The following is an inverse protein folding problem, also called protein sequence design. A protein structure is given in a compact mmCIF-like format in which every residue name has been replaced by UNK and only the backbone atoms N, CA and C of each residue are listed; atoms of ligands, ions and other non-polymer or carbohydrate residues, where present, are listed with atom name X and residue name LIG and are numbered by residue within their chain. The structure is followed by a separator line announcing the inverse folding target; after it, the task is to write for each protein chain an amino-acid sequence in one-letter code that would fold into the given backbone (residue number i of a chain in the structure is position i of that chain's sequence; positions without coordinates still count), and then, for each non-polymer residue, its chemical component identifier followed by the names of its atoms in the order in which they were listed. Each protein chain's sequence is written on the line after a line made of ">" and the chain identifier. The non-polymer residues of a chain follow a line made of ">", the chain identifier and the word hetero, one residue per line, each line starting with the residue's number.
data_IF_769646730043
#
_entry.id   IF_769646730043
#
_cell.length_a   1.000
_cell.length_b   1.000
_cell.length_c   1.000
_cell.angle_alpha   90.00
_cell.angle_beta   90.00
_cell.angle_gamma   90.00
#
_symmetry.space_group_name_H-M   'P 1'
#
loop_
_entity.id
_entity.type
_entity.pdbx_description
1 polymer ?
#
# COMPACT_ATOMS: atom_id res chain seq x y z
N UNK A 1 2.55 -11.48 16.00
CA UNK A 1 2.56 -11.67 14.26
C UNK A 1 1.30 -12.46 14.23
N UNK A 2 0.24 -11.74 13.30
CA UNK A 2 -1.45 -12.42 12.53
C UNK A 2 -0.74 -13.36 12.59
N UNK A 3 -1.80 -14.65 12.53
CA UNK A 3 -1.99 -15.68 11.96
C UNK A 3 -2.80 -15.43 10.25
N UNK A 4 -2.72 -16.84 9.60
CA UNK A 4 -3.37 -16.65 8.71
C UNK A 4 -5.28 -16.08 8.40
N UNK A 5 -5.61 -16.86 8.95
CA UNK A 5 -7.10 -17.13 9.79
C UNK A 5 -7.42 -15.71 10.08
N UNK A 6 -6.60 -15.17 11.32
CA UNK A 6 -6.45 -13.77 11.55
C UNK A 6 -6.64 -12.87 10.55
N UNK A 7 -5.89 -13.00 9.36
CA UNK A 7 -5.93 -12.20 8.48
C UNK A 7 -7.06 -11.94 7.73
N UNK A 8 -7.29 -13.50 6.75
CA UNK A 8 -8.48 -13.86 6.40
C UNK A 8 -9.95 -12.95 6.93
N UNK A 9 -10.10 -13.75 8.61
CA UNK A 9 -11.49 -12.63 9.72
C UNK A 9 -11.13 -11.64 9.30
N UNK A 10 -10.00 -10.57 9.01
CA UNK A 10 -10.30 -9.14 9.28
C UNK A 10 -10.47 -8.59 7.78
N UNK A 11 -10.19 -9.15 6.81
CA UNK A 11 -10.43 -8.67 5.60
C UNK A 11 -12.12 -8.77 5.22
N UNK A 12 -12.52 -10.03 6.19
CA UNK A 12 -14.43 -10.03 5.56
C UNK A 12 -14.57 -9.13 6.94
N UNK A 13 -14.00 -8.71 7.75
CA UNK A 13 -14.66 -7.28 8.82
C UNK A 13 -14.64 -6.08 7.83
N UNK A 14 -13.22 -6.13 6.93
CA UNK A 14 -13.52 -4.46 6.26
C UNK A 14 -14.07 -4.72 5.09
N UNK A 15 -14.19 -5.45 4.58
CA UNK A 15 -15.25 -5.61 3.22
C UNK A 15 -17.01 -5.46 3.90
N UNK A 16 -16.82 -6.30 5.39
CA UNK A 16 -18.32 -5.91 5.53
C UNK A 16 -18.54 -4.13 6.17
N UNK A 17 -17.38 -3.66 6.57
CA UNK A 17 -17.25 -2.19 6.69
C UNK A 17 -17.72 -1.29 5.80
N UNK A 18 -16.66 -1.61 4.61
CA UNK A 18 -16.88 -0.97 3.36
C UNK A 18 -17.66 -1.15 2.56
N UNK A 19 -18.34 -2.28 2.66
CA UNK A 19 -19.82 -2.65 1.93
C UNK A 19 -20.62 -1.15 2.55
N UNK A 20 -20.67 -0.49 3.50
CA UNK A 20 -21.46 0.43 3.64
C UNK A 20 -21.35 2.16 3.13
N UNK A 21 -20.07 2.27 2.17
CA UNK A 21 -20.17 3.36 1.75
C UNK A 21 -19.33 3.14 0.23
N UNK A 22 -19.25 1.73 -0.20
CA UNK A 22 -18.61 1.55 -1.67
C UNK A 22 -19.49 0.37 -2.01
N UNK A 23 -20.02 -0.03 -3.72
CA UNK A 23 -20.84 -0.63 -3.68
C UNK A 23 -19.76 -2.15 -4.33
N UNK A 24 -20.11 -3.42 -3.94
CA UNK A 24 -18.90 -4.47 -4.71
C UNK A 24 -19.84 -5.55 -5.18
N UNK A 25 -21.06 -4.75 -6.00
CA UNK A 25 -21.82 -5.17 -6.95
C UNK A 25 -21.07 -5.67 -7.80
N UNK A 26 -21.20 -6.31 -8.89
CA UNK A 26 -20.88 -6.71 -10.13
C UNK A 26 -20.85 -5.94 -11.14
N UNK A 27 -19.38 -5.60 -11.40
CA UNK A 27 -18.99 -4.56 -12.53
C UNK A 27 -19.13 -2.95 -11.51
N UNK A 28 -18.95 -3.16 -10.10
CA UNK A 28 -18.79 -2.28 -9.24
C UNK A 28 -17.04 -1.91 -8.79
N UNK A 29 -16.99 -1.72 -7.49
CA UNK A 29 -15.77 -2.31 -6.74
C UNK A 29 -15.70 -3.64 -6.83
N UNK A 30 -14.21 -4.07 -6.50
CA UNK A 30 -13.33 -4.68 -5.69
C UNK A 30 -12.37 -4.99 -4.73
N UNK A 31 -12.45 -5.90 -4.25
CA UNK A 31 -11.55 -6.09 -2.54
C UNK A 31 -11.04 -7.05 -3.55
N UNK A 32 -9.46 -7.01 -3.42
CA UNK A 32 -8.52 -8.30 -3.74
C UNK A 32 -7.50 -8.25 -2.26
N UNK A 33 -6.91 -8.93 -2.27
CA UNK A 33 -5.84 -9.42 -1.50
C UNK A 33 -4.35 -9.80 -1.58
N UNK A 34 -3.13 -8.43 -1.51
CA UNK A 34 -2.34 -8.96 -2.65
C UNK A 34 -1.56 -10.36 -1.77
N UNK A 35 -1.96 -10.67 -0.99
CA UNK A 35 -1.38 -12.14 -0.75
C UNK A 35 -1.87 -13.33 -1.63
N UNK A 36 -2.48 -13.06 -2.87
CA UNK A 36 -2.62 -13.80 -3.95
C UNK A 36 -1.69 -13.90 -5.08
N UNK A 37 -1.09 -12.67 -4.90
CA UNK A 37 0.24 -12.69 -5.84
C UNK A 37 1.68 -12.42 -4.96
N UNK A 38 1.56 -12.36 -3.79
CA UNK A 38 2.94 -12.16 -2.78
C UNK A 38 3.37 -13.18 -2.74
N UNK A 39 2.47 -14.48 -2.42
CA UNK A 39 2.57 -15.48 -1.35
C UNK A 39 3.46 -16.42 -1.90
N UNK A 40 2.96 -16.64 -3.48
CA UNK A 40 3.80 -17.45 -4.41
C UNK A 40 5.20 -17.27 -5.32
N UNK A 41 5.72 -15.77 -5.06
CA UNK A 41 6.38 -14.94 -5.58
C UNK A 41 8.00 -16.16 -5.31
N UNK A 42 8.35 -16.63 -6.14
CA UNK A 42 9.80 -17.10 -6.37
C UNK A 42 10.82 -15.87 -6.19
N UNK A 43 11.76 -15.75 -4.73
CA UNK A 43 12.37 -14.47 -4.09
C UNK A 43 13.82 -14.08 -5.08
N UNK A 44 14.32 -14.93 -5.68
CA UNK A 44 14.98 -14.85 -6.68
C UNK A 44 14.63 -14.37 -8.30
N UNK A 45 13.57 -14.63 -8.58
CA UNK A 45 13.35 -14.25 -9.90
C UNK A 45 12.55 -12.59 -9.25
N UNK A 46 11.67 -12.72 -8.32
CA UNK A 46 11.50 -11.44 -8.11
C UNK A 46 12.43 -10.18 -7.61
N UNK A 47 13.62 -10.65 -6.90
CA UNK A 47 14.34 -9.51 -6.88
C UNK A 47 15.39 -9.70 -7.78
N UNK A 48 15.21 -10.54 -9.70
CA UNK A 48 16.02 -10.17 -10.68
C UNK A 48 15.54 -9.33 -11.19
N UNK A 49 14.14 -9.62 -11.14
CA UNK A 49 13.05 -9.00 -12.33
C UNK A 49 13.01 -7.38 -12.00
N UNK A 50 12.09 -8.09 -10.71
CA UNK A 50 11.51 -6.47 -9.93
C UNK A 50 12.50 -5.49 -9.23
N UNK A 51 13.11 -6.01 -8.53
CA UNK A 51 14.48 -5.57 -7.66
C UNK A 51 15.36 -4.19 -8.50
N UNK A 52 15.77 -5.63 -9.63
CA UNK A 52 16.80 -4.28 -10.16
C UNK A 52 16.36 -3.12 -10.96
N UNK A 53 14.60 -2.93 -10.96
CA UNK A 53 14.41 -1.64 -10.99
C UNK A 53 14.34 -0.71 -9.89
N UNK A 54 14.87 -0.94 -8.80
CA UNK A 54 15.22 -0.19 -8.26
C UNK A 54 16.79 0.06 -7.78
N UNK A 55 16.79 1.36 -7.75
CA UNK A 55 18.18 1.78 -7.35
C UNK A 55 18.10 2.05 -4.95
N UNK A 56 18.61 1.52 -4.87
CA UNK A 56 19.15 1.56 -2.63
C UNK A 56 19.31 3.22 -3.13
N UNK A 57 20.20 3.35 -3.41
CA UNK A 57 20.69 5.19 -3.49
C UNK A 57 19.45 6.08 -3.25
N UNK A 58 18.67 5.62 -4.44
CA UNK A 58 17.50 6.67 -4.96
C UNK A 58 15.76 6.28 -3.71
N UNK A 59 16.08 5.18 -3.55
CA UNK A 59 15.03 4.15 -2.53
C UNK A 59 15.55 5.56 -0.60
N UNK A 60 17.05 5.02 -0.65
CA UNK A 60 17.49 5.80 0.98
C UNK A 60 17.63 7.31 0.40
N UNK A 61 17.31 8.14 -0.36
CA UNK A 61 17.26 9.57 -0.72
C UNK A 61 15.26 9.94 -0.56
N UNK A 62 14.63 9.17 -0.31
CA UNK A 62 13.41 9.23 0.08
C UNK A 62 12.99 9.63 1.13
N UNK A 63 11.88 10.27 1.57
CA UNK A 63 11.51 10.98 2.75
C UNK A 63 11.16 9.76 3.81
N UNK A 64 10.64 9.32 2.98
CA UNK A 64 9.82 7.95 4.16
C UNK A 64 11.55 7.49 4.61
N UNK A 65 12.02 7.19 4.25
CA UNK A 65 13.64 6.20 4.83
C UNK A 65 13.96 7.42 5.41
N UNK A 66 14.56 8.42 5.24
CA UNK A 66 15.79 9.58 5.68
C UNK A 66 15.35 9.35 7.13
N UNK A 67 13.71 9.51 7.84
CA UNK A 67 13.29 10.01 8.88
C UNK A 67 13.44 8.39 9.82
N UNK A 68 13.98 7.65 8.92
CA UNK A 68 13.34 6.03 9.85
C UNK A 68 15.24 5.55 9.86
N UNK A 69 16.04 6.24 9.45
CA UNK A 69 17.67 5.69 8.76
C UNK A 69 18.02 6.12 10.22
N UNK A 70 17.78 7.06 11.46
CA UNK A 70 17.72 7.86 12.59
C UNK A 70 17.86 6.75 13.02
N UNK A 71 16.31 6.24 13.23
CA UNK A 71 15.85 4.71 14.18
C UNK A 71 16.01 3.51 13.97
N UNK A 72 17.00 3.43 12.59
CA UNK A 72 17.32 2.08 12.40
C UNK A 72 15.97 1.41 11.48
N UNK A 73 16.22 0.71 10.51
CA UNK A 73 15.38 0.56 9.43
C UNK A 73 15.40 -0.75 8.81
N UNK A 74 14.25 -1.49 9.13
CA UNK A 74 14.67 -3.41 9.23
C UNK A 74 14.72 -3.05 7.57
N UNK A 75 14.99 -4.21 6.66
CA UNK A 75 15.26 -5.19 5.68
C UNK A 75 13.60 -5.68 5.35
N UNK A 76 13.25 -5.74 6.05
CA UNK A 76 11.67 -5.56 5.90
C UNK A 76 11.18 -4.32 5.07
N UNK A 77 11.13 -3.68 6.01
CA UNK A 77 10.81 -1.97 5.98
C UNK A 77 11.41 -1.23 4.59
N UNK A 78 12.75 -1.64 4.81
CA UNK A 78 12.93 -1.28 3.38
C UNK A 78 12.33 -1.97 1.75
N UNK A 79 12.18 -3.10 1.92
CA UNK A 79 11.68 -3.71 0.82
C UNK A 79 9.79 -3.38 0.93
N UNK A 80 9.30 -2.76 1.58
CA UNK A 80 8.07 -2.60 1.69
C UNK A 80 7.41 -1.72 0.69
N UNK A 81 8.27 -0.53 0.12
CA UNK A 81 7.96 0.40 -1.15
C UNK A 81 8.30 -0.91 -2.52
N UNK A 82 9.17 -1.71 -2.58
CA UNK A 82 9.26 -2.57 -3.88
C UNK A 82 7.99 -3.23 -3.77
N UNK A 83 7.57 -3.84 -2.69
CA UNK A 83 6.19 -4.85 -2.70
C UNK A 83 5.47 -4.06 -3.21
N UNK A 84 4.82 -2.77 -2.65
CA UNK A 84 3.83 -2.10 -2.93
C UNK A 84 3.74 -1.62 -4.74
N UNK A 85 4.85 -1.49 -4.93
CA UNK A 85 5.31 -1.02 -6.60
C UNK A 85 5.20 -2.05 -7.35
N UNK A 86 5.31 -3.39 -6.99
CA UNK A 86 4.43 -4.69 -7.51
C UNK A 86 2.99 -4.68 -7.60
N UNK A 87 2.73 -4.23 -6.10
CA UNK A 87 1.07 -4.66 -6.14
C UNK A 87 0.85 -3.62 -7.35
N UNK A 88 0.99 -2.38 -7.64
CA UNK A 88 0.88 -1.10 -8.13
C UNK A 88 0.73 -1.51 -10.05
N UNK A 89 1.97 -2.21 -10.03
CA UNK A 89 2.30 -3.02 -11.12
C UNK A 89 1.49 -4.57 -11.23
N UNK A 90 1.44 -5.09 -10.37
CA UNK A 90 0.32 -6.27 -10.58
C UNK A 90 -1.29 -5.67 -11.23
N UNK A 91 -1.75 -4.94 -10.45
CA UNK A 91 -2.59 -4.39 -10.57
C UNK A 91 -3.60 -3.84 -11.56
N UNK A 92 -2.30 -3.10 -12.32
CA UNK A 92 -2.28 -2.43 -13.73
C UNK A 92 -2.38 -3.59 -14.60
N UNK A 93 -1.72 -4.49 -14.61
CA UNK A 93 -1.61 -5.88 -15.48
C UNK A 93 -3.12 -6.16 -15.69
N UNK A 94 -3.53 -6.70 -14.43
CA UNK A 94 -4.75 -8.18 -14.29
C UNK A 94 -5.98 -7.24 -14.40
N UNK A 95 -5.97 -5.95 -13.54
CA UNK A 95 -7.06 -5.38 -13.16
C UNK A 95 -7.50 -4.10 -14.07
N UNK A 96 -6.45 -3.69 -14.87
CA UNK A 96 -6.35 -2.30 -15.50
C UNK A 96 -6.45 -1.02 -14.75
N UNK A 97 -5.50 -1.52 -13.43
CA UNK A 97 -5.76 0.06 -12.50
C UNK A 97 -4.65 0.55 -12.92
N UNK A 98 -5.01 2.40 -13.13
CA UNK A 98 -4.06 2.76 -13.66
C UNK A 98 -3.80 3.85 -12.64
N UNK A 99 -4.40 3.90 -11.86
CA UNK A 99 -4.19 5.42 -10.50
C UNK A 99 -4.22 4.81 -9.37
N UNK A 100 -3.16 5.16 -8.44
CA UNK A 100 -3.44 4.73 -6.85
C UNK A 100 -3.32 5.79 -6.08
N UNK A 101 -4.32 5.80 -4.67
CA UNK A 101 -4.73 6.93 -4.12
C UNK A 101 -4.16 6.56 -2.68
N UNK A 102 -3.70 7.29 -1.78
CA UNK A 102 -2.98 7.15 -0.56
C UNK A 102 -3.21 8.75 0.36
N UNK A 103 -2.42 8.72 1.84
CA UNK A 103 -2.30 9.48 2.61
C UNK A 103 -1.29 10.61 1.67
N UNK A 104 -0.49 11.76 2.08
CA UNK A 104 0.45 11.93 1.81
C UNK A 104 2.23 11.26 2.46
N UNK A 105 1.84 10.23 3.66
CA UNK A 105 2.86 9.55 3.86
C UNK A 105 2.74 8.65 3.10
N UNK A 106 2.34 7.93 2.21
CA UNK A 106 2.33 7.00 1.18
C UNK A 106 3.08 7.60 0.08
N UNK A 107 3.15 8.58 -0.43
CA UNK A 107 3.69 9.20 -1.89
C UNK A 107 5.12 8.58 -2.40
N UNK A 108 6.31 8.90 -2.04
CA UNK A 108 7.32 7.65 -2.01
C UNK A 108 6.57 6.45 -2.62
N UNK A 109 5.90 5.79 -1.76
CA UNK A 109 5.53 4.16 -2.50
C UNK A 109 4.80 4.15 -3.36
N UNK A 110 4.04 5.24 -3.63
CA UNK A 110 3.12 5.03 -5.06
C UNK A 110 3.55 5.30 -5.92
N UNK A 111 4.78 6.39 -5.82
CA UNK A 111 5.80 6.74 -7.25
C UNK A 111 6.99 5.97 -7.58
N UNK A 112 6.83 4.83 -6.37
CA UNK A 112 7.44 3.39 -6.84
C UNK A 112 6.79 2.90 -7.77
N UNK A 113 6.13 2.52 -7.54
CA UNK A 113 4.67 1.95 -8.82
C UNK A 113 4.57 2.25 -9.92
N UNK A 114 4.49 3.78 -9.82
CA UNK A 114 4.41 4.59 -11.25
C UNK A 114 5.21 4.28 -12.03
N UNK A 115 6.93 4.53 -11.89
CA UNK A 115 7.85 4.14 -11.57
C UNK A 115 8.22 2.65 -12.60
N UNK A 116 7.71 1.94 -11.80
CA UNK A 116 8.02 0.26 -12.05
C UNK A 116 6.95 0.03 -13.52
N UNK A 117 5.98 0.31 -13.50
CA UNK A 117 4.94 0.50 -14.31
C UNK A 117 5.92 1.00 -15.96
N UNK A 118 6.25 2.69 -15.69
CA UNK A 118 6.93 3.11 -16.87
C UNK A 118 8.22 1.87 -17.02
N UNK A 119 9.25 1.81 -16.54
CA UNK A 119 9.87 1.27 -17.13
C UNK A 119 9.78 -0.38 -17.62
N UNK A 120 8.78 -1.20 -16.82
CA UNK A 120 8.55 -2.40 -17.73
C UNK A 120 7.53 -2.69 -18.52
N UNK A 121 7.05 -1.87 -18.70
CA UNK A 121 5.58 -1.63 -19.72
C UNK A 121 5.69 -0.46 -20.79
N UNK A 122 6.61 0.83 -20.47
CA UNK A 122 6.47 2.14 -21.00
C UNK A 122 4.83 2.54 -21.10
N UNK A 123 4.07 2.09 -20.06
CA UNK A 123 3.29 2.94 -20.05
C UNK A 123 2.80 4.24 -18.83
N UNK A 124 2.58 4.78 -18.39
CA UNK A 124 1.71 5.87 -17.77
C UNK A 124 0.96 5.27 -16.56
N UNK A 125 1.24 5.63 -15.28
CA UNK A 125 -0.10 5.41 -14.46
C UNK A 125 0.32 6.18 -13.29
N UNK A 126 -0.37 7.21 -12.19
CA UNK A 126 -0.78 8.22 -11.79
C UNK A 126 -0.92 7.83 -10.27
N UNK A 127 -0.34 8.67 -9.21
CA UNK A 127 -0.62 8.69 -8.01
C UNK A 127 -1.24 9.84 -7.18
N UNK A 128 -2.45 9.77 -6.28
CA UNK A 128 -2.68 11.33 -6.10
C UNK A 128 -2.88 11.09 -4.39
N UNK A 129 -2.36 12.18 -3.97
CA UNK A 129 -2.45 12.09 -2.21
C UNK A 129 -3.74 12.53 -1.85
N UNK A 130 -3.68 12.50 -0.60
CA UNK A 130 -4.78 13.50 0.01
C UNK A 130 -4.36 13.61 1.34
N UNK A 131 -4.41 14.86 1.82
CA UNK A 131 -3.85 15.32 3.16
C UNK A 131 -4.14 14.37 4.54
N UNK A 132 -3.14 14.15 5.40
CA UNK A 132 -3.74 13.01 6.26
C UNK A 132 -4.87 13.97 7.05
N UNK A 133 -6.18 12.89 7.77
CA UNK A 133 -6.65 13.13 8.77
C UNK A 133 -5.89 13.75 10.00
N UNK A 134 -5.65 15.15 10.76
CA UNK A 134 -5.02 15.38 11.61
C UNK A 134 -6.15 15.14 13.22
N UNK A 135 -6.01 14.80 14.47
CA UNK A 135 -6.99 15.19 15.57
C UNK A 135 -6.64 16.31 16.06
N UNK A 136 -7.35 17.39 16.80
CA UNK A 136 -7.26 18.33 17.42
C UNK A 136 -6.06 19.05 18.23
N UNK A 137 -4.60 17.84 18.07
CA UNK A 137 -4.17 18.62 18.34
C UNK A 137 -2.63 18.35 17.58
N UNK A 138 -3.38 18.37 16.47
CA UNK A 138 -2.57 18.16 14.98
C UNK A 138 -1.54 16.61 14.69
N UNK A 139 -1.78 16.07 15.61
CA UNK A 139 -0.99 14.35 15.31
C UNK A 139 -1.88 13.53 14.45
N UNK A 140 -1.32 12.88 13.66
CA UNK A 140 -2.15 12.07 12.63
C UNK A 140 -3.45 10.97 13.56
N UNK A 141 -4.70 11.08 12.77
CA UNK A 141 -5.70 10.01 13.26
C UNK A 141 -5.37 9.04 12.99
N UNK A 142 -5.81 7.71 13.66
CA UNK A 142 -5.70 6.65 13.29
C UNK A 142 -4.96 5.71 13.88
N UNK A 143 -3.90 5.86 15.14
CA UNK A 143 -3.26 4.70 15.35
C UNK A 143 -3.05 5.01 16.96
N UNK A 144 -4.01 5.76 17.74
CA UNK A 144 -4.24 6.11 18.88
C UNK A 144 -5.43 5.96 19.63
N UNK A 145 -4.92 5.42 20.78
CA UNK A 145 -6.21 4.92 22.06
C UNK A 145 -7.28 5.62 22.27
N UNK A 146 -6.67 7.22 22.11
CA UNK A 146 -7.69 8.13 22.15
C UNK A 146 -7.82 9.04 21.56
N UNK A 147 -8.80 9.17 20.73
CA UNK A 147 -9.59 10.12 19.83
C UNK A 147 -9.25 9.74 18.17
N UNK A 148 -9.34 8.52 18.04
CA UNK A 148 -9.85 7.60 16.65
C UNK A 148 -11.57 7.98 16.44
N UNK A 149 -11.43 8.18 15.31
CA UNK A 149 -12.90 8.02 14.47
C UNK A 149 -13.01 6.85 13.96
N UNK A 150 -14.10 5.86 14.38
CA UNK A 150 -14.32 4.72 14.06
C UNK A 150 -15.49 4.35 12.62
N UNK A 151 -15.34 3.84 11.49
CA UNK A 151 -16.15 3.57 10.40
C UNK A 151 -17.35 2.62 11.36
N UNK A 152 -17.48 2.06 12.22
CA UNK A 152 -18.21 1.46 12.89
C UNK A 152 -18.82 2.31 14.00
N UNK A 153 -20.11 2.66 13.56
CA UNK A 153 -21.24 3.80 14.67
C UNK A 153 -21.41 2.66 15.85
N UNK A 154 -21.09 2.01 16.27
CA UNK A 154 -20.94 1.09 17.27
C UNK A 154 -19.87 1.52 18.30
N UNK A 155 -18.66 2.04 17.55
CA UNK A 155 -17.29 2.61 18.60
C UNK A 155 -17.74 3.97 18.06
N UNK A 156 -17.92 4.88 17.89
CA UNK A 156 -18.37 6.11 17.30
C UNK A 156 -19.05 6.79 18.47
#
# INVERSE_FOLDING_TARGET
>A
MMTKEQIDHNCECFKKQMSRFIDFGEGKAMMVNNADWLRDLNYIEFIRDIGACFSVNRMLSAECYKQRMENGLSFLEFNYMIMQSYDFYHLYQNYGCNMQFGGDDQWSNMLGGTELIRKKLGKDAYAMTITLLLNSEGKKMGKTASGAVWLDPEKT
#
